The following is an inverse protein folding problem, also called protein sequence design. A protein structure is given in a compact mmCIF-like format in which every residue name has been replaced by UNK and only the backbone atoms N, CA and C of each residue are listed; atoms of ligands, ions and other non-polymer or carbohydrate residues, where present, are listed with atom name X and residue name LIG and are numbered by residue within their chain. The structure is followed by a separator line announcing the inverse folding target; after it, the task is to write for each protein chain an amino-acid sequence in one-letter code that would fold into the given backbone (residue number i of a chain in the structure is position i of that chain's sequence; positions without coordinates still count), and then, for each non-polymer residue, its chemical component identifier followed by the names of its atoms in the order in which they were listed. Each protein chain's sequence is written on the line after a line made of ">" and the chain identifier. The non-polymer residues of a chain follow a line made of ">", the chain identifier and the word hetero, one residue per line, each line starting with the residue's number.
data_IF_850441294049
#
_entry.id   IF_850441294049
#
_cell.length_a   1.000
_cell.length_b   1.000
_cell.length_c   1.000
_cell.angle_alpha   90.00
_cell.angle_beta   90.00
_cell.angle_gamma   90.00
#
_symmetry.space_group_name_H-M   'P 1'
#
loop_
_entity.id
_entity.type
_entity.pdbx_description
1 polymer ?
#
# COMPACT_ATOMS: atom_id res chain seq x y z
N UNK A 1 9.18 -24.34 11.12
CA UNK A 1 9.52 -24.32 9.55
C UNK A 1 8.98 -22.53 9.24
N UNK A 2 10.40 -22.28 9.39
CA UNK A 2 10.02 -20.45 8.61
C UNK A 2 9.04 -20.14 7.74
N UNK A 3 9.04 -19.11 6.84
CA UNK A 3 8.43 -18.71 5.39
C UNK A 3 9.39 -19.05 4.60
N UNK A 4 10.87 -18.54 5.16
CA UNK A 4 11.80 -18.34 4.62
C UNK A 4 12.63 -19.67 3.97
N UNK A 5 12.21 -20.82 4.68
CA UNK A 5 12.82 -22.34 4.22
C UNK A 5 12.38 -22.96 3.15
N UNK A 6 11.05 -22.76 3.01
CA UNK A 6 10.01 -23.66 2.27
C UNK A 6 10.41 -22.63 1.02
N UNK A 7 10.75 -21.54 0.81
CA UNK A 7 11.42 -20.95 -0.59
C UNK A 7 12.76 -20.60 -1.04
N UNK A 8 13.82 -21.48 0.05
CA UNK A 8 15.12 -21.43 -0.38
C UNK A 8 15.04 -22.67 -1.15
N UNK A 9 14.10 -23.75 -0.50
CA UNK A 9 14.33 -25.40 -1.12
C UNK A 9 14.01 -24.90 -3.01
N UNK A 10 13.47 -24.06 -3.29
CA UNK A 10 13.06 -24.10 -4.69
C UNK A 10 13.84 -23.17 -5.44
N UNK A 11 14.99 -22.37 -5.08
CA UNK A 11 16.31 -21.48 -5.83
C UNK A 11 16.34 -22.63 -6.93
N UNK A 12 16.42 -22.56 -7.87
CA UNK A 12 16.54 -23.17 -9.08
C UNK A 12 15.53 -23.82 -10.52
N UNK A 13 14.54 -23.81 -10.25
CA UNK A 13 13.39 -24.06 -10.91
C UNK A 13 11.99 -23.00 -10.57
N UNK A 14 12.27 -22.00 -11.46
CA UNK A 14 11.41 -21.00 -12.48
C UNK A 14 10.56 -20.86 -11.10
N UNK A 15 10.27 -20.52 -9.88
CA UNK A 15 9.02 -20.85 -8.94
C UNK A 15 9.57 -19.60 -7.97
N UNK A 16 8.48 -18.77 -7.71
CA UNK A 16 9.22 -17.49 -7.16
C UNK A 16 8.41 -17.20 -6.39
N UNK A 17 8.63 -16.30 -5.25
CA UNK A 17 7.92 -15.20 -4.57
C UNK A 17 8.66 -13.72 -4.83
N UNK A 18 8.44 -12.83 -5.35
CA UNK A 18 8.64 -11.43 -5.33
C UNK A 18 8.52 -10.88 -4.72
N UNK A 19 8.97 -10.16 -4.08
CA UNK A 19 7.98 -8.83 -3.12
C UNK A 19 9.08 -7.79 -3.37
N UNK A 20 8.02 -6.41 -3.85
CA UNK A 20 8.79 -4.88 -3.97
C UNK A 20 8.02 -4.31 -3.11
N UNK A 21 8.81 -4.11 -2.13
CA UNK A 21 8.17 -2.77 -1.11
C UNK A 21 8.62 -1.84 -1.15
N UNK A 22 7.21 -0.94 -1.03
CA UNK A 22 7.20 0.66 -1.60
C UNK A 22 6.81 1.28 0.14
N UNK A 23 6.85 2.39 0.36
CA UNK A 23 6.54 2.92 1.54
C UNK A 23 5.52 2.55 2.19
N UNK A 24 4.29 2.44 1.28
CA UNK A 24 2.91 2.40 1.37
C UNK A 24 2.54 1.05 1.17
N UNK A 25 3.23 0.26 0.70
CA UNK A 25 2.62 -1.10 0.26
C UNK A 25 3.30 -1.91 0.21
N UNK A 26 3.19 -2.99 -0.56
CA UNK A 26 4.33 -4.34 -0.71
C UNK A 26 3.55 -4.86 -2.15
N UNK A 27 4.37 -4.92 -2.90
CA UNK A 27 3.88 -5.70 -4.17
C UNK A 27 4.54 -7.23 -4.49
N UNK A 28 3.19 -7.98 -3.97
CA UNK A 28 3.81 -9.59 -4.45
C UNK A 28 3.62 -10.61 -5.95
N UNK A 29 4.59 -11.07 -6.52
CA UNK A 29 4.21 -11.60 -7.30
C UNK A 29 4.63 -13.24 -7.46
N UNK A 30 3.87 -14.15 -7.64
CA UNK A 30 4.08 -15.32 -7.21
C UNK A 30 3.61 -16.24 -8.91
N UNK A 31 4.83 -16.76 -9.37
CA UNK A 31 4.98 -17.56 -10.40
C UNK A 31 5.94 -19.61 -9.75
N UNK A 32 4.29 -20.13 -10.72
CA UNK A 32 4.57 -21.63 -10.44
C UNK A 32 4.92 -21.99 -11.65
N UNK A 33 5.81 -23.01 -12.46
CA UNK A 33 5.91 -23.64 -13.02
C UNK A 33 5.71 -24.97 -12.79
N UNK A 34 4.86 -26.31 -13.43
CA UNK A 34 4.55 -26.93 -13.62
C UNK A 34 4.75 -27.50 -14.48
N UNK A 35 5.97 -28.63 -14.61
CA UNK A 35 6.28 -29.32 -16.11
C UNK A 35 5.57 -30.48 -15.95
N UNK A 36 5.10 -29.99 -16.93
CA UNK A 36 4.23 -31.53 -17.51
C UNK A 36 5.57 -33.00 -17.88
N UNK A 37 4.84 -34.29 -17.53
CA UNK A 37 5.96 -35.40 -17.34
C UNK A 37 5.98 -35.46 -18.83
N UNK A 38 6.87 -36.12 -19.88
CA UNK A 38 7.33 -36.06 -21.41
C UNK A 38 7.02 -37.45 -21.72
N UNK A 39 6.68 -38.30 -20.08
CA UNK A 39 6.87 -40.25 -20.05
C UNK A 39 5.78 -40.60 -19.69
N UNK A 40 4.56 -39.50 -19.77
CA UNK A 40 3.33 -40.04 -19.52
C UNK A 40 2.44 -40.84 -20.24
N UNK A 41 2.93 -41.94 -21.55
CA UNK A 41 2.86 -42.70 -22.35
C UNK A 41 1.62 -43.50 -21.68
N UNK A 42 1.63 -43.85 -20.40
CA UNK A 42 0.71 -44.79 -19.86
C UNK A 42 -0.81 -44.21 -19.12
N UNK A 43 -0.76 -42.59 -18.54
CA UNK A 43 -1.50 -42.05 -17.88
C UNK A 43 -2.63 -41.97 -18.76
N UNK A 44 -2.98 -41.80 -19.97
CA UNK A 44 -4.05 -41.28 -21.08
C UNK A 44 -4.90 -41.99 -20.97
N UNK A 45 -5.34 -43.37 -20.23
CA UNK A 45 -6.82 -44.06 -20.23
C UNK A 45 -6.96 -43.85 -18.60
N UNK A 46 -5.88 -43.47 -18.25
CA UNK A 46 -6.72 -43.07 -16.38
C UNK A 46 -6.97 -41.17 -16.16
N UNK A 47 -6.41 -40.95 -17.43
CA UNK A 47 -6.33 -38.93 -16.83
C UNK A 47 -7.84 -38.29 -17.35
N UNK A 48 -8.82 -39.32 -17.81
CA UNK A 48 -10.10 -38.42 -17.84
C UNK A 48 -10.72 -38.69 -16.63
N UNK A 49 -10.48 -39.59 -15.65
CA UNK A 49 -11.21 -39.81 -14.57
C UNK A 49 -10.45 -38.96 -13.19
N UNK A 50 -9.13 -38.29 -13.44
CA UNK A 50 -8.48 -37.40 -12.50
C UNK A 50 -8.52 -36.19 -12.95
N UNK A 51 -9.30 -35.41 -10.75
CA UNK A 51 -9.15 -34.15 -11.10
C UNK A 51 -8.06 -33.64 -10.59
N UNK A 52 -7.09 -32.96 -11.01
CA UNK A 52 -5.55 -32.34 -10.05
C UNK A 52 -6.16 -30.78 -10.34
N UNK A 53 -6.69 -30.52 -8.84
CA UNK A 53 -6.49 -28.98 -8.69
C UNK A 53 -5.71 -28.47 -7.98
N UNK A 54 -5.07 -26.84 -8.51
CA UNK A 54 -4.35 -26.55 -7.12
C UNK A 54 -5.30 -25.34 -6.81
N UNK A 55 -4.80 -25.27 -5.37
CA UNK A 55 -5.70 -24.09 -5.23
C UNK A 55 -4.91 -22.87 -3.75
N UNK A 56 -5.53 -21.56 -4.01
CA UNK A 56 -4.63 -20.67 -3.07
C UNK A 56 -5.60 -19.62 -2.60
N UNK A 57 -5.26 -19.79 -1.04
CA UNK A 57 -6.12 -18.41 -0.53
C UNK A 57 -5.19 -17.29 -0.01
N UNK A 58 -5.74 -15.97 -0.82
CA UNK A 58 -5.11 -14.98 -0.17
C UNK A 58 -5.68 -14.00 0.67
N UNK A 59 -4.77 -13.37 1.04
CA UNK A 59 -4.96 -12.41 2.61
C UNK A 59 -5.46 -11.05 1.56
N UNK A 60 -5.83 -10.71 0.87
CA UNK A 60 -6.39 -9.71 -0.31
C UNK A 60 -6.86 -10.69 -1.54
N UNK A 61 -7.88 -9.78 -2.25
CA UNK A 61 -8.24 -9.90 -3.84
C UNK A 61 -6.67 -9.74 -4.85
N UNK A 62 -6.61 -10.36 -5.46
CA UNK A 62 -4.84 -10.26 -6.42
C UNK A 62 -5.49 -8.84 -7.22
N UNK A 63 -4.36 -8.38 -7.65
CA UNK A 63 -4.64 -7.39 -8.80
C UNK A 63 -4.05 -8.11 -10.36
N UNK A 64 -4.13 -9.45 -10.28
CA UNK A 64 -4.16 -10.18 -11.15
C UNK A 64 -3.84 -11.69 -11.31
N UNK A 65 -4.31 -12.57 -11.76
CA UNK A 65 -4.93 -13.54 -11.86
C UNK A 65 -5.12 -14.52 -13.43
N UNK A 66 -4.19 -15.90 -13.22
CA UNK A 66 -4.48 -16.36 -14.61
C UNK A 66 -4.98 -18.07 -13.70
N UNK A 67 -5.67 -17.78 -12.96
CA UNK A 67 -6.31 -18.87 -12.34
C UNK A 67 -8.01 -18.92 -13.37
N UNK A 68 -8.32 -20.49 -13.32
CA UNK A 68 -9.60 -20.34 -13.97
C UNK A 68 -11.00 -20.44 -13.62
N UNK A 69 -10.71 -20.76 -11.81
CA UNK A 69 -11.87 -20.25 -10.91
C UNK A 69 -11.48 -19.53 -9.98
N UNK A 70 -12.23 -18.15 -9.51
CA UNK A 70 -12.21 -17.24 -8.50
C UNK A 70 -13.51 -17.59 -7.60
N UNK A 71 -12.96 -17.86 -6.49
CA UNK A 71 -14.36 -17.13 -5.17
C UNK A 71 -13.79 -16.55 -4.74
N UNK A 72 -14.56 -16.43 -3.07
CA UNK A 72 -14.76 -15.66 -1.77
C UNK A 72 -13.68 -14.24 -2.35
N UNK A 73 -14.50 -13.33 -2.51
CA UNK A 73 -14.49 -11.70 -3.36
C UNK A 73 -13.36 -11.82 -3.89
N UNK A 74 -12.83 -13.24 -4.46
CA UNK A 74 -11.76 -12.96 -5.21
C UNK A 74 -10.35 -13.58 -4.82
N UNK A 75 -10.59 -13.53 -3.27
CA UNK A 75 -9.63 -14.28 -2.67
C UNK A 75 -9.17 -15.99 -2.83
N UNK A 76 -10.23 -16.60 -3.43
CA UNK A 76 -9.82 -18.10 -3.13
C UNK A 76 -9.79 -18.40 -4.68
N UNK A 77 -8.42 -18.78 -5.09
CA UNK A 77 -8.17 -19.09 -6.45
C UNK A 77 -7.80 -20.25 -6.87
N UNK A 78 -8.32 -21.06 -8.44
CA UNK A 78 -8.38 -22.22 -8.31
C UNK A 78 -8.12 -22.54 -9.95
N UNK A 79 -6.57 -23.41 -9.92
CA UNK A 79 -6.25 -23.82 -11.12
C UNK A 79 -6.66 -25.26 -11.33
N UNK A 80 -6.83 -25.58 -12.65
CA UNK A 80 -7.14 -27.36 -13.44
C UNK A 80 -5.93 -27.70 -13.71
N UNK A 81 -5.14 -28.19 -13.12
CA UNK A 81 -3.55 -28.50 -14.09
C UNK A 81 -3.91 -29.86 -14.32
N UNK A 82 -5.27 -30.81 -14.52
CA UNK A 82 -5.18 -32.20 -15.02
C UNK A 82 -4.99 -31.89 -16.57
N UNK A 83 -4.95 -31.05 -17.45
CA UNK A 83 -4.44 -31.13 -18.94
C UNK A 83 -2.87 -31.41 -18.97
N UNK A 84 -2.08 -30.89 -17.60
CA UNK A 84 -0.78 -30.74 -17.45
C UNK A 84 -0.32 -32.51 -17.18
N UNK A 85 -0.81 -33.40 -16.16
CA UNK A 85 -0.70 -34.38 -16.37
C UNK A 85 -0.89 -35.31 -17.48
N UNK A 86 -2.32 -35.24 -18.52
CA UNK A 86 -2.45 -35.56 -19.34
C UNK A 86 -1.71 -35.79 -20.51
N UNK A 87 -1.61 -34.31 -21.04
CA UNK A 87 -0.57 -33.83 -22.06
C UNK A 87 0.70 -33.57 -22.36
N UNK A 88 1.02 -33.43 -21.05
CA UNK A 88 2.64 -33.33 -20.73
C UNK A 88 2.81 -32.17 -21.07
N UNK A 89 1.78 -30.76 -21.16
CA UNK A 89 1.98 -29.33 -21.57
C UNK A 89 2.32 -28.88 -19.92
N UNK A 90 3.58 -27.88 -19.89
CA UNK A 90 3.58 -26.64 -18.67
C UNK A 90 2.76 -26.56 -18.61
N UNK A 91 2.36 -26.03 -17.21
CA UNK A 91 1.17 -25.23 -16.66
C UNK A 91 2.03 -23.74 -16.16
N UNK A 92 1.79 -23.02 -16.47
CA UNK A 92 2.25 -21.84 -15.43
C UNK A 92 0.60 -21.12 -14.43
N UNK A 93 1.10 -20.91 -13.03
CA UNK A 93 0.46 -20.26 -11.94
C UNK A 93 0.79 -19.05 -11.83
N UNK A 94 0.36 -17.76 -12.51
CA UNK A 94 0.67 -16.22 -12.15
C UNK A 94 -0.19 -15.85 -11.46
N UNK A 95 0.50 -15.11 -10.22
CA UNK A 95 -0.37 -14.26 -9.15
C UNK A 95 0.24 -13.24 -8.85
N UNK A 96 -0.18 -11.83 -8.84
CA UNK A 96 0.11 -10.69 -8.32
C UNK A 96 -1.20 -10.14 -7.45
N UNK A 97 -0.70 -9.56 -5.95
CA UNK A 97 -1.15 -9.16 -5.17
C UNK A 97 -0.68 -7.71 -4.47
N UNK A 98 -1.10 -7.18 -3.73
CA UNK A 98 -0.88 -5.62 -3.28
C UNK A 98 -1.50 -5.82 -1.67
N UNK A 99 -0.35 -5.42 -0.88
CA UNK A 99 -0.49 -5.39 0.62
C UNK A 99 -0.15 -3.99 1.25
N UNK A 100 -1.15 -3.21 1.54
CA UNK A 100 -0.94 -1.87 2.30
C UNK A 100 -0.27 -2.18 3.48
N UNK A 101 0.70 -1.14 3.74
CA UNK A 101 1.06 -0.55 4.99
C UNK A 101 0.49 0.61 5.88
N UNK A 102 -0.72 -0.37 6.60
CA UNK A 102 -1.86 0.65 7.22
C UNK A 102 -1.05 1.92 8.41
N UNK A 103 -0.03 1.09 8.95
CA UNK A 103 0.82 2.07 10.01
C UNK A 103 1.52 3.19 9.24
N UNK A 104 2.09 2.95 8.35
CA UNK A 104 2.89 3.69 7.61
C UNK A 104 2.25 4.44 6.49
N UNK A 105 0.67 4.53 6.37
CA UNK A 105 -0.27 5.58 5.87
C UNK A 105 -0.62 6.20 7.12
N UNK A 106 -1.08 5.84 8.22
CA UNK A 106 -1.61 6.30 9.18
C UNK A 106 -0.60 7.35 10.19
N UNK A 107 0.85 7.02 9.65
CA UNK A 107 2.01 7.42 10.31
C UNK A 107 2.47 9.29 9.23
N UNK A 108 1.81 8.68 8.13
CA UNK A 108 2.33 9.69 7.16
C UNK A 108 1.08 10.95 7.29
N UNK A 109 -0.18 9.99 7.88
CA UNK A 109 -1.89 11.53 7.80
C UNK A 109 -1.46 12.20 9.13
N UNK A 110 -0.86 11.62 9.86
CA UNK A 110 -0.71 12.16 11.42
C UNK A 110 0.63 13.15 11.43
N UNK A 111 1.73 12.74 10.63
CA UNK A 111 2.57 14.00 10.53
C UNK A 111 2.47 14.87 9.61
N UNK A 112 1.51 15.18 8.34
CA UNK A 112 0.86 16.09 7.40
C UNK A 112 0.03 17.09 8.93
N UNK A 113 -1.03 16.24 9.37
CA UNK A 113 -1.82 17.28 9.95
C UNK A 113 -0.88 17.94 11.41
N UNK A 114 -0.33 17.29 11.55
CA UNK A 114 1.28 18.02 12.52
C UNK A 114 1.96 19.24 12.35
N UNK A 115 2.85 18.85 10.45
CA UNK A 115 2.88 20.39 10.06
C UNK A 115 1.88 21.48 9.88
N UNK A 116 0.77 20.83 9.68
CA UNK A 116 -0.43 21.95 8.83
C UNK A 116 -0.79 22.83 10.51
N UNK A 117 -0.80 22.08 11.31
CA UNK A 117 -0.87 22.72 12.80
C UNK A 117 0.04 23.54 13.36
N UNK A 118 0.98 23.30 12.96
CA UNK A 118 2.45 23.87 12.74
C UNK A 118 2.38 25.34 12.06
N UNK A 119 2.51 25.11 11.15
CA UNK A 119 2.56 25.93 10.01
C UNK A 119 1.47 27.15 10.17
N UNK A 120 0.20 26.87 10.88
CA UNK A 120 -0.95 27.76 11.14
C UNK A 120 -1.15 28.49 12.72
N UNK A 121 0.21 27.62 13.53
CA UNK A 121 0.55 28.44 15.04
C UNK A 121 1.64 29.64 14.19
N UNK A 122 2.67 29.07 13.77
CA UNK A 122 3.74 30.15 13.59
C UNK A 122 3.33 31.53 12.42
N UNK A 123 2.27 30.98 11.85
CA UNK A 123 1.58 32.00 10.91
C UNK A 123 0.37 33.12 11.69
N UNK A 124 0.02 32.43 12.43
CA UNK A 124 -1.18 33.33 13.73
C UNK A 124 -0.58 34.01 14.64
N UNK A 125 0.83 33.30 14.98
CA UNK A 125 1.71 33.93 15.78
C UNK A 125 2.69 35.17 15.44
N UNK A 126 3.23 35.64 14.06
CA UNK A 126 4.10 36.15 12.90
C UNK A 126 2.46 37.45 13.11
N UNK A 127 1.21 37.64 13.13
CA UNK A 127 0.16 38.22 12.68
C UNK A 127 0.03 39.28 14.18
N UNK A 128 0.63 38.91 15.08
CA UNK A 128 0.48 39.41 16.53
C UNK A 128 1.69 40.25 17.08
N UNK A 129 2.32 40.07 16.26
CA UNK A 129 3.31 40.78 16.26
C UNK A 129 3.21 42.37 15.28
N UNK A 130 2.63 42.35 14.50
CA UNK A 130 2.11 43.73 13.38
C UNK A 130 1.64 44.61 13.85
N UNK A 131 0.64 44.45 15.15
CA UNK A 131 -0.11 45.43 15.54
C UNK A 131 0.69 46.75 15.65
N UNK A 132 0.61 48.01 15.19
CA UNK A 132 1.40 49.28 15.25
C UNK A 132 0.88 49.31 16.68
N UNK A 133 1.53 49.80 17.70
CA UNK A 133 1.51 50.81 19.15
C UNK A 133 1.31 52.45 18.51
N UNK A 134 0.38 52.33 17.77
CA UNK A 134 -0.06 53.86 17.21
C UNK A 134 -1.09 54.76 17.86
N UNK A 135 -1.36 53.44 18.72
CA UNK A 135 -3.04 54.40 19.75
C UNK A 135 -2.69 54.83 20.93
N UNK A 136 -1.10 55.52 20.78
CA UNK A 136 -0.96 55.95 22.10
C UNK A 136 -0.47 57.28 22.53
N UNK A 137 0.57 57.73 21.48
CA UNK A 137 0.41 59.18 20.84
C UNK A 137 -0.31 60.06 20.42
N UNK A 138 -1.58 59.49 20.13
CA UNK A 138 -2.85 61.04 19.97
C UNK A 138 -3.87 60.85 20.82
N UNK A 139 -3.62 61.12 22.08
CA UNK A 139 -4.15 61.59 22.91
C UNK A 139 -3.34 62.29 24.00
N UNK A 140 -1.81 62.42 23.85
CA UNK A 140 -1.12 63.86 24.88
C UNK A 140 -0.78 64.56 24.58
N UNK A 141 -1.76 65.17 23.17
CA UNK A 141 -1.29 66.51 22.39
C UNK A 141 -2.82 67.14 22.45
N UNK A 142 -3.77 67.43 23.82
CA UNK A 142 -4.54 68.03 24.17
C UNK A 142 -4.59 69.02 25.46
N UNK A 143 -3.57 69.31 26.06
CA UNK A 143 -3.81 70.07 27.38
C UNK A 143 -2.49 71.33 26.93
N UNK A 144 -3.40 72.25 26.52
CA UNK A 144 -2.35 73.63 27.02
C UNK A 144 -3.64 74.63 27.02
N UNK A 145 -2.89 74.88 28.46
CA UNK A 145 -3.85 75.87 29.52
C UNK A 145 -3.56 77.05 28.29
N UNK A 146 -4.66 77.76 28.29
CA UNK A 146 -5.57 79.07 28.16
C UNK A 146 -4.94 79.73 28.93
N UNK A 147 -3.83 80.39 29.40
CA UNK A 147 -3.66 82.14 30.05
C UNK A 147 -4.52 82.87 29.29
N UNK A 148 -5.67 82.94 29.76
CA UNK A 148 -5.99 84.11 29.99
C UNK A 148 -5.60 86.07 30.33
N UNK A 149 -5.24 86.55 30.04
CA UNK A 149 -4.79 88.15 30.04
C UNK A 149 -5.76 88.83 30.58
N UNK A 150 -5.36 89.02 31.97
CA UNK A 150 -6.39 90.18 32.71
C UNK A 150 -4.87 91.36 32.78
N UNK A 151 -5.74 92.43 32.26
CA UNK A 151 -5.69 93.68 31.95
C UNK A 151 -6.22 95.04 33.09
N UNK A 152 -5.25 95.02 34.02
CA UNK A 152 -5.52 96.21 34.60
C UNK A 152 -5.47 96.02 36.06
#
# INVERSE_FOLDING_TARGET
>A
LSENDFFKANEGKNTGITANKSLFYTDYTFDLLFEGSQNGGGAGAFANNITFTYQMTLPVTPTSSNADRVENDGRQLTWNLGKTLVTGESSKIEVAFRIWNKTAIIGTIILVIVLIGAGAFFFLRRKKEDEPQQMLEDTLIDVTPNETNVKN
#
